data_IF_134097768655
#
_entry.id   IF_134097768655
#
_cell.length_a   1.000
_cell.length_b   1.000
_cell.length_c   1.000
_cell.angle_alpha   90.00
_cell.angle_beta   90.00
_cell.angle_gamma   90.00
#
_symmetry.space_group_name_H-M   'P 1'
#
loop_
_entity.id
_entity.type
_entity.pdbx_description
1 polymer ?
#
# COMPACT_ATOMS: atom_id res chain seq x y z
N UNK A 1 11.85 15.06 16.45
CA UNK A 1 11.12 14.06 17.38
C UNK A 1 10.50 13.66 16.13
N UNK A 2 10.30 12.58 15.37
CA UNK A 2 9.73 11.61 14.21
C UNK A 2 8.44 11.25 14.67
N UNK A 3 7.45 12.08 14.04
CA UNK A 3 6.10 11.66 13.80
C UNK A 3 5.45 10.32 13.87
N UNK A 4 6.67 9.35 13.19
CA UNK A 4 6.29 8.13 12.85
C UNK A 4 6.52 7.03 14.17
N UNK A 5 7.10 7.77 15.04
CA UNK A 5 7.19 6.84 16.74
C UNK A 5 6.10 7.37 17.46
N UNK A 6 5.53 8.12 16.90
CA UNK A 6 4.13 8.87 18.02
C UNK A 6 2.85 7.92 17.52
N UNK A 7 2.74 7.63 16.15
CA UNK A 7 1.69 6.96 15.48
C UNK A 7 2.09 5.67 16.02
N UNK A 8 3.38 5.19 16.06
CA UNK A 8 3.40 3.69 16.06
C UNK A 8 3.87 3.14 14.81
N UNK A 9 3.86 4.10 13.77
CA UNK A 9 4.38 3.43 12.33
C UNK A 9 5.92 3.21 12.12
N UNK A 10 6.12 2.15 12.09
CA UNK A 10 7.50 1.53 11.72
C UNK A 10 8.53 2.35 10.38
N UNK A 11 7.07 2.42 9.58
CA UNK A 11 7.37 2.86 8.28
C UNK A 11 6.56 3.55 7.49
N UNK A 12 6.28 4.59 6.28
CA UNK A 12 5.14 5.16 5.38
C UNK A 12 5.75 5.19 4.28
N UNK A 13 5.83 4.28 3.03
CA UNK A 13 5.98 4.50 2.01
C UNK A 13 4.89 4.24 0.26
N UNK A 14 5.22 4.36 -0.70
CA UNK A 14 4.45 4.23 -1.61
C UNK A 14 3.47 5.34 -1.87
N UNK A 15 4.02 6.71 -0.73
CA UNK A 15 3.34 7.41 -1.11
C UNK A 15 3.06 8.28 -2.58
N UNK A 16 1.77 8.19 -3.45
CA UNK A 16 0.51 8.94 -4.43
C UNK A 16 -0.11 9.49 -3.72
N UNK A 17 -0.27 10.44 -4.73
CA UNK A 17 -1.85 11.73 -4.81
C UNK A 17 -2.78 10.98 -6.23
N UNK A 18 -3.38 10.44 -5.41
CA UNK A 18 -4.61 9.73 -6.23
C UNK A 18 -6.07 10.59 -6.43
N UNK A 19 -6.50 11.31 -7.10
CA UNK A 19 -7.96 12.12 -7.13
C UNK A 19 -7.53 12.70 -6.00
N UNK A 20 -6.57 13.61 -6.14
CA UNK A 20 -6.05 14.80 -5.42
C UNK A 20 -6.42 14.33 -3.66
N UNK A 21 -6.42 13.34 -3.40
CA UNK A 21 -6.28 12.28 -2.03
C UNK A 21 -5.29 11.79 -2.21
N UNK A 22 -4.31 12.11 -0.28
CA UNK A 22 -3.14 11.49 -0.35
C UNK A 22 -3.84 9.67 -0.61
N UNK A 23 -3.07 8.96 -0.83
CA UNK A 23 -3.04 7.63 -1.03
C UNK A 23 -1.04 6.76 -0.42
N UNK A 24 -1.26 6.33 0.80
CA UNK A 24 0.09 6.04 1.36
C UNK A 24 0.19 4.12 2.18
N UNK A 25 1.21 3.50 2.15
CA UNK A 25 0.99 2.11 3.15
C UNK A 25 1.67 2.56 3.86
N UNK A 26 1.73 2.43 5.17
CA UNK A 26 2.02 2.56 6.37
C UNK A 26 2.02 0.89 7.59
N UNK A 27 3.36 0.69 7.90
CA UNK A 27 3.67 -0.48 8.30
C UNK A 27 3.64 -0.33 10.48
N UNK A 28 2.99 -1.06 10.65
CA UNK A 28 2.06 -1.33 12.44
C UNK A 28 2.63 -2.65 12.80
N UNK A 29 2.98 -2.42 13.52
CA UNK A 29 4.15 -3.46 14.13
C UNK A 29 4.40 -4.85 13.02
N UNK A 30 4.10 -6.36 12.89
CA UNK A 30 4.34 -6.89 11.37
C UNK A 30 3.18 -7.04 10.68
N UNK A 31 2.04 -5.84 10.29
CA UNK A 31 1.76 -5.93 9.32
C UNK A 31 1.79 -4.45 8.58
N UNK A 32 1.51 -4.48 7.62
CA UNK A 32 0.89 -3.18 6.55
C UNK A 32 -0.53 -2.87 6.35
N UNK A 33 -0.50 -1.68 6.41
CA UNK A 33 -2.02 -1.22 6.55
C UNK A 33 -1.55 -0.16 4.87
N UNK A 34 -2.85 0.23 4.55
CA UNK A 34 -3.59 1.00 3.47
C UNK A 34 -4.05 2.57 3.58
N UNK A 35 -3.93 3.68 3.75
CA UNK A 35 -4.15 4.95 3.68
C UNK A 35 -4.93 5.34 2.71
N UNK A 36 -6.59 5.47 2.49
CA UNK A 36 -6.36 6.88 1.20
C UNK A 36 -7.11 7.27 1.79
N UNK A 37 -7.32 9.06 1.45
CA UNK A 37 -8.44 10.20 1.49
C UNK A 37 -8.28 10.06 3.35
N UNK A 38 -6.82 9.44 3.56
CA UNK A 38 -6.84 9.70 5.27
C UNK A 38 -7.81 8.59 6.09
N UNK A 39 -8.27 7.81 5.60
CA UNK A 39 -8.82 6.88 5.58
C UNK A 39 -8.20 5.33 5.74
N UNK A 40 -7.92 4.68 6.76
CA UNK A 40 -7.59 3.03 6.88
C UNK A 40 -8.27 2.19 5.77
N UNK A 41 -8.19 1.57 5.37
CA UNK A 41 -8.81 0.37 4.54
C UNK A 41 -8.59 -0.52 5.40
N UNK A 42 -9.70 -1.60 4.88
CA UNK A 42 -9.65 -2.55 6.14
C UNK A 42 -8.75 -3.76 5.60
N UNK A 43 -8.37 -4.57 6.05
CA UNK A 43 -7.42 -6.14 5.22
C UNK A 43 -5.97 -5.66 5.90
N UNK A 44 -5.49 -5.50 7.10
CA UNK A 44 -3.70 -5.75 6.81
C UNK A 44 -3.50 -6.84 6.33
N UNK A 45 -2.27 -6.44 5.46
CA UNK A 45 -1.47 -7.09 4.66
C UNK A 45 0.11 -7.67 5.79
N UNK A 46 0.57 -8.52 4.92
CA UNK A 46 1.59 -9.08 5.70
C UNK A 46 2.66 -8.65 4.71
N UNK A 47 2.41 -8.93 3.61
CA UNK A 47 3.48 -8.18 2.47
C UNK A 47 3.14 -7.52 1.26
N UNK A 48 3.61 -6.45 0.48
CA UNK A 48 3.16 -5.72 -0.54
C UNK A 48 4.51 -5.66 -1.27
N UNK A 49 3.79 -6.36 -2.77
CA UNK A 49 4.89 -5.42 -3.47
C UNK A 49 4.72 -4.43 -4.20
N UNK A 50 5.98 -3.43 -3.76
CA UNK A 50 5.98 -2.03 -3.97
C UNK A 50 7.25 -1.46 -4.67
N UNK A 51 8.36 -2.11 -5.03
CA UNK A 51 9.46 -2.12 -5.57
C UNK A 51 9.21 -2.81 -7.28
N UNK A 52 9.75 -2.38 -8.25
CA UNK A 52 9.88 -2.91 -9.77
C UNK A 52 10.51 -3.85 -9.51
N UNK A 53 9.88 -5.02 -9.54
CA UNK A 53 10.83 -6.58 -10.09
C UNK A 53 11.85 -6.20 -11.33
N UNK A 54 12.67 -6.41 -11.21
CA UNK A 54 13.77 -6.01 -12.32
C UNK A 54 13.64 -7.34 -13.11
N UNK A 55 13.08 -8.19 -12.97
CA UNK A 55 12.64 -9.61 -13.90
C UNK A 55 10.95 -10.14 -13.82
N UNK A 56 10.45 -9.03 -13.30
CA UNK A 56 9.08 -9.55 -13.26
C UNK A 56 8.35 -8.88 -14.87
N UNK A 57 9.06 -8.42 -15.91
CA UNK A 57 8.08 -8.12 -16.77
C UNK A 57 7.16 -6.67 -16.43
N UNK A 58 7.13 -6.41 -15.03
CA UNK A 58 6.01 -5.36 -14.27
C UNK A 58 5.43 -5.82 -14.63
N UNK A 59 4.63 -7.47 -14.82
CA UNK A 59 3.69 -7.53 -13.97
C UNK A 59 2.99 -7.57 -12.89
N UNK A 60 3.98 -7.66 -11.50
CA UNK A 60 3.77 -7.14 -10.33
C UNK A 60 3.74 -5.92 -9.83
N UNK A 61 4.04 -4.82 -10.81
CA UNK A 61 4.25 -3.49 -10.43
C UNK A 61 2.54 -2.83 -10.13
N UNK A 62 2.80 -1.94 -9.31
CA UNK A 62 1.49 -1.37 -8.77
C UNK A 62 0.80 -0.76 -10.06
N UNK A 63 -0.22 -0.38 -10.17
CA UNK A 63 -0.86 -0.27 -11.76
C UNK A 63 -1.70 0.82 -11.47
N UNK A 64 -1.56 2.61 -11.57
CA UNK A 64 -2.23 3.41 -11.58
C UNK A 64 -3.11 3.42 -12.88
N UNK A 65 -4.17 3.20 -12.40
CA UNK A 65 -5.48 3.63 -13.05
C UNK A 65 -6.14 4.85 -13.08
N UNK A 66 -7.12 5.28 -13.72
CA UNK A 66 -7.73 6.86 -13.78
C UNK A 66 -8.37 7.42 -12.14
N UNK A 67 -8.70 6.80 -11.69
CA UNK A 67 -9.43 6.74 -10.77
C UNK A 67 -9.12 6.05 -9.24
N UNK A 68 -7.97 5.35 -9.45
CA UNK A 68 -7.48 4.04 -8.74
C UNK A 68 -6.26 3.50 -8.86
N UNK A 69 -5.28 2.62 -7.69
CA UNK A 69 -4.62 1.42 -7.37
C UNK A 69 -5.02 0.14 -6.82
N UNK A 70 -4.12 -0.54 -8.30
CA UNK A 70 -3.72 -1.61 -7.95
C UNK A 70 -2.60 -2.34 -7.67
N UNK A 71 -2.61 -3.39 -6.84
CA UNK A 71 -1.04 -3.52 -6.38
C UNK A 71 -1.67 -5.11 -5.74
N UNK A 72 -0.24 -5.90 -5.88
CA UNK A 72 -0.35 -7.72 -4.93
C UNK A 72 0.00 -7.41 -3.35
N UNK A 73 -0.53 -7.85 -3.06
CA UNK A 73 -0.74 -8.09 -1.30
C UNK A 73 -0.61 -9.73 -0.88
N UNK A 74 0.39 -9.78 0.08
CA UNK A 74 -0.30 -10.72 1.06
C UNK A 74 -1.03 -11.07 1.96
N UNK A 75 -2.10 -11.88 2.18
CA UNK A 75 -3.61 -11.70 3.08
C UNK A 75 -3.46 -12.96 3.34
N UNK A 76 -3.48 -13.05 5.05
CA UNK A 76 -3.78 -14.49 5.30
C UNK A 76 -2.68 -15.73 4.50
N UNK A 77 -1.39 -15.53 3.99
CA UNK A 77 -1.04 -16.77 3.57
C UNK A 77 -1.33 -16.68 2.16
N UNK A 78 -2.10 -16.26 1.75
CA UNK A 78 -2.69 -15.90 -0.35
C UNK A 78 -2.37 -14.77 -0.34
N UNK A 79 -1.55 -14.83 -1.87
CA UNK A 79 -1.45 -13.78 -2.50
C UNK A 79 -2.67 -13.09 -3.52
N UNK A 80 -2.82 -12.08 -3.05
CA UNK A 80 -4.41 -11.13 -3.68
C UNK A 80 -4.22 -10.09 -4.55
N UNK A 81 -4.99 -9.62 -5.07
CA UNK A 81 -4.63 -8.44 -6.50
C UNK A 81 -5.51 -7.78 -5.62
N UNK A 82 -5.14 -6.42 -4.96
CA UNK A 82 -6.20 -5.68 -4.30
C UNK A 82 -6.13 -4.32 -5.28
N UNK A 83 -7.46 -4.02 -5.77
CA UNK A 83 -7.72 -2.48 -6.44
C UNK A 83 -8.52 -1.41 -5.33
N UNK A 84 -7.90 -0.37 -5.52
CA UNK A 84 -8.67 0.69 -4.98
C UNK A 84 -9.07 1.19 -5.68
N UNK A 85 -10.42 1.48 -5.51
CA UNK A 85 -11.16 2.64 -6.35
C UNK A 85 -12.09 4.13 -6.07
N UNK A 86 -11.34 5.17 -6.60
CA UNK A 86 -11.54 6.39 -5.71
C UNK A 86 -13.28 6.83 -6.32
#
# INVERSE_FOLDING_TARGET
MVLNQELGYSEIFGFRIINEQPFYFYRQGSQIYVSYNGVTIPGPYQQIIHEPSCCSAGLTNMTLGENGLGFFAEQDGYWVYVIIEG
#
